data_IF_699073520128
#
_entry.id   IF_699073520128
#
_cell.length_a   1.000
_cell.length_b   1.000
_cell.length_c   1.000
_cell.angle_alpha   90.00
_cell.angle_beta   90.00
_cell.angle_gamma   90.00
#
_symmetry.space_group_name_H-M   'P 1'
#
loop_
_entity.id
_entity.type
_entity.pdbx_description
1 polymer ?
#
# COMPACT_ATOMS: atom_id res chain seq x y z
N UNK A 1 -10.12 4.43 -33.42
CA UNK A 1 -10.57 5.60 -32.31
C UNK A 1 -10.08 5.35 -30.63
N UNK A 2 -8.90 5.03 -30.83
CA UNK A 2 -8.67 4.51 -29.48
C UNK A 2 -9.45 5.73 -27.66
N UNK A 3 -10.38 5.11 -27.48
CA UNK A 3 -10.30 6.23 -25.79
C UNK A 3 -9.06 6.28 -25.43
N UNK A 4 -8.09 7.38 -25.11
CA UNK A 4 -7.43 7.36 -24.28
C UNK A 4 -7.66 7.53 -22.88
N UNK A 5 -6.73 5.56 -22.36
CA UNK A 5 -6.93 5.51 -21.28
C UNK A 5 -6.00 6.18 -20.95
N UNK A 6 -6.54 7.04 -19.97
CA UNK A 6 -5.96 8.09 -19.22
C UNK A 6 -5.57 6.96 -17.68
N UNK A 7 -4.29 6.92 -18.14
CA UNK A 7 -3.03 6.16 -17.29
C UNK A 7 -3.07 6.93 -15.88
N UNK A 8 -3.62 6.85 -15.05
CA UNK A 8 -5.06 6.41 -14.10
C UNK A 8 -5.74 7.68 -13.83
N UNK A 9 -6.96 7.78 -14.31
CA UNK A 9 -7.56 8.99 -14.18
C UNK A 9 -8.64 8.91 -13.09
N UNK A 10 -8.81 7.76 -13.38
CA UNK A 10 -10.09 7.33 -12.24
C UNK A 10 -9.50 7.16 -10.55
N UNK A 11 -8.57 7.08 -10.30
CA UNK A 11 -7.90 6.73 -8.90
C UNK A 11 -7.54 8.33 -8.75
N UNK A 12 -7.35 9.38 -9.33
CA UNK A 12 -7.33 10.38 -8.95
C UNK A 12 -8.62 10.95 -8.21
N UNK A 13 -9.63 10.52 -8.20
CA UNK A 13 -11.18 10.66 -7.98
C UNK A 13 -11.32 11.00 -6.53
N UNK A 14 -10.75 9.61 -5.92
CA UNK A 14 -10.70 9.58 -4.30
C UNK A 14 -8.87 10.28 -3.94
N UNK A 15 -8.31 10.55 -4.65
CA UNK A 15 -6.86 11.59 -4.45
C UNK A 15 -7.78 13.55 -4.03
N UNK A 16 -8.88 13.68 -4.77
CA UNK A 16 -9.24 14.56 -5.51
C UNK A 16 -10.38 14.94 -3.94
N UNK A 17 -10.97 13.93 -3.44
CA UNK A 17 -11.52 13.93 -1.86
C UNK A 17 -10.38 14.44 -1.18
N UNK A 18 -9.51 14.06 -1.00
CA UNK A 18 -7.95 14.46 -0.10
C UNK A 18 -7.55 15.47 -0.10
N UNK A 19 -8.58 16.39 -1.10
CA UNK A 19 -7.83 17.94 -1.72
C UNK A 19 -6.77 17.72 -2.48
N UNK A 20 -6.54 16.67 -3.36
CA UNK A 20 -4.83 16.87 -4.04
C UNK A 20 -5.58 16.54 -5.99
N UNK A 21 -5.33 18.15 -5.99
CA UNK A 21 -5.96 18.39 -7.83
C UNK A 21 -4.23 18.31 -8.24
N UNK A 22 -4.18 18.50 -9.29
CA UNK A 22 -3.45 17.97 -10.51
C UNK A 22 -2.50 19.51 -10.64
N UNK A 23 -3.92 21.05 -10.32
CA UNK A 23 -3.78 22.24 -10.06
C UNK A 23 -4.25 22.41 -8.89
N UNK A 24 -3.25 22.74 -8.02
CA UNK A 24 -3.81 22.81 -6.36
C UNK A 24 -4.76 24.16 -6.12
N UNK A 25 -5.66 24.20 -5.63
CA UNK A 25 -6.82 25.00 -5.49
C UNK A 25 -6.59 25.91 -3.92
N UNK A 26 -6.66 26.79 -3.81
CA UNK A 26 -6.83 27.44 -2.18
C UNK A 26 -7.81 26.41 -1.42
N UNK A 27 -8.81 25.82 -1.96
CA UNK A 27 -9.37 25.12 -1.24
C UNK A 27 -9.42 23.63 -1.07
N UNK A 28 -8.44 23.29 -1.98
CA UNK A 28 -7.96 21.82 -2.05
C UNK A 28 -6.89 21.57 -0.80
N UNK A 29 -5.94 22.96 -1.34
CA UNK A 29 -4.51 23.03 0.09
C UNK A 29 -5.18 23.16 1.39
N UNK A 30 -6.19 23.63 1.48
CA UNK A 30 -6.63 23.70 3.07
C UNK A 30 -7.37 22.43 3.64
N UNK A 31 -8.18 21.95 2.57
CA UNK A 31 -8.72 20.36 2.88
C UNK A 31 -6.97 19.28 3.06
N UNK A 32 -6.46 19.52 2.56
CA UNK A 32 -4.66 18.69 2.50
C UNK A 32 -4.48 19.30 3.82
N UNK A 33 -4.55 20.70 4.38
CA UNK A 33 -3.81 20.92 5.54
C UNK A 33 -4.56 20.66 6.30
N UNK A 34 -6.29 20.43 6.61
CA UNK A 34 -6.81 20.10 7.38
C UNK A 34 -6.94 18.78 7.80
N UNK A 35 -7.00 17.50 6.74
CA UNK A 35 -6.81 16.10 6.95
C UNK A 35 -5.94 15.74 6.83
N UNK A 36 -4.05 16.46 7.21
CA UNK A 36 -3.26 16.26 7.87
C UNK A 36 -2.82 16.85 9.38
N UNK A 37 -3.63 17.90 9.53
CA UNK A 37 -3.76 18.23 11.04
C UNK A 37 -4.84 17.15 12.09
N UNK A 38 -6.00 16.97 11.18
CA UNK A 38 -6.88 15.78 11.90
C UNK A 38 -6.07 14.64 12.09
N UNK A 39 -5.03 13.90 11.42
CA UNK A 39 -4.73 13.21 11.22
C UNK A 39 -3.05 13.04 12.35
N UNK A 40 -2.78 14.02 12.56
CA UNK A 40 -1.92 14.58 13.41
C UNK A 40 -1.90 14.34 14.97
N UNK A 41 -3.87 15.13 14.92
CA UNK A 41 -4.15 15.51 16.65
C UNK A 41 -4.79 13.94 17.10
N UNK A 42 -4.83 12.86 16.13
CA UNK A 42 -5.77 11.76 16.85
C UNK A 42 -4.09 10.77 17.84
N UNK A 43 -3.13 10.75 17.33
CA UNK A 43 -2.06 9.68 18.06
C UNK A 43 -2.08 10.80 19.69
N UNK A 44 -1.56 12.19 19.99
CA UNK A 44 -1.41 12.73 21.05
C UNK A 44 -2.98 12.61 21.91
N UNK A 45 -3.76 12.22 21.15
CA UNK A 45 -5.17 12.09 21.97
C UNK A 45 -5.78 10.34 22.31
N UNK A 46 -4.82 9.93 22.29
CA UNK A 46 -4.66 8.22 22.28
C UNK A 46 -3.57 8.37 23.40
N UNK A 47 -2.48 8.81 23.54
CA UNK A 47 -2.08 9.11 24.14
C UNK A 47 -2.14 9.77 25.65
N UNK A 48 -2.94 10.64 25.07
CA UNK A 48 -3.68 11.48 26.81
C UNK A 48 -4.60 10.99 27.47
N UNK A 49 -5.28 10.14 26.71
CA UNK A 49 -5.90 8.62 26.97
C UNK A 49 -5.40 7.95 27.94
N UNK A 50 -4.61 7.11 27.60
CA UNK A 50 -3.81 6.25 28.59
C UNK A 50 -3.20 6.97 29.39
N UNK A 51 -2.73 8.32 29.40
CA UNK A 51 -2.01 8.68 30.80
C UNK A 51 -2.81 8.70 31.44
N UNK A 52 -4.31 9.50 31.16
CA UNK A 52 -4.82 9.58 32.17
C UNK A 52 -5.61 8.20 32.55
N UNK A 53 -5.76 6.79 32.11
CA UNK A 53 -6.21 5.37 32.40
C UNK A 53 -5.37 4.53 32.66
N UNK A 54 -4.41 5.13 33.66
CA UNK A 54 -2.86 4.06 33.69
C UNK A 54 -3.47 2.56 34.23
N UNK A 55 -4.48 2.71 34.76
CA UNK A 55 -5.21 0.90 35.40
C UNK A 55 -6.30 0.33 34.46
N UNK A 56 -6.21 1.02 32.77
CA UNK A 56 -7.20 0.27 31.70
C UNK A 56 -6.95 -1.67 32.13
N UNK A 57 -7.99 -2.03 31.81
CA UNK A 57 -7.81 -3.41 31.43
C UNK A 57 -6.95 -3.67 30.44
N UNK A 58 -6.11 -4.56 29.96
CA UNK A 58 -5.16 -5.12 29.17
C UNK A 58 -5.44 -4.66 27.88
N UNK A 59 -6.95 -5.46 27.18
CA UNK A 59 -7.71 -5.22 26.24
C UNK A 59 -7.18 -3.76 25.56
N UNK A 60 -7.77 -3.20 26.81
CA UNK A 60 -8.62 -1.34 26.35
C UNK A 60 -6.96 -1.04 25.77
N UNK A 61 -5.97 -1.48 26.63
CA UNK A 61 -4.36 -0.57 26.03
C UNK A 61 -3.62 -1.07 25.02
N UNK A 62 -4.10 -2.51 24.51
CA UNK A 62 -3.89 -3.04 23.29
C UNK A 62 -4.42 -2.76 22.58
N UNK A 63 -5.99 -2.42 22.39
CA UNK A 63 -6.51 -1.75 21.88
C UNK A 63 -6.31 0.36 21.07
N UNK A 64 -5.42 0.42 22.34
CA UNK A 64 -5.22 2.15 22.43
C UNK A 64 -3.83 2.19 21.51
N UNK A 65 -3.42 1.19 22.05
CA UNK A 65 -1.17 1.15 21.66
C UNK A 65 -1.63 0.60 19.38
N UNK A 66 -2.44 -0.34 19.35
CA UNK A 66 -2.92 -0.54 17.94
C UNK A 66 -3.38 0.65 16.56
N UNK A 67 -4.27 1.56 17.56
CA UNK A 67 -4.82 2.57 17.25
C UNK A 67 -3.96 3.31 17.05
N UNK A 68 -2.29 3.76 17.77
CA UNK A 68 -1.80 4.43 17.72
C UNK A 68 -0.48 4.24 16.94
N UNK A 69 -0.53 3.04 16.62
CA UNK A 69 0.44 2.44 15.30
C UNK A 69 -0.15 2.26 14.00
N UNK A 70 -1.46 2.13 13.93
CA UNK A 70 -2.13 3.02 12.77
C UNK A 70 -2.28 3.84 12.62
N UNK A 71 -2.66 5.32 13.19
CA UNK A 71 -2.34 6.47 13.23
C UNK A 71 -1.01 7.23 12.77
N UNK A 72 -0.29 6.14 13.19
CA UNK A 72 1.50 6.74 12.29
C UNK A 72 1.86 6.00 11.60
N UNK A 73 1.21 4.88 11.13
CA UNK A 73 1.59 4.74 9.55
C UNK A 73 -0.04 5.10 8.61
N UNK A 74 -0.40 6.16 8.88
CA UNK A 74 -1.41 6.78 8.04
C UNK A 74 -0.71 8.18 8.26
N UNK A 75 -0.22 8.51 9.17
CA UNK A 75 0.41 9.95 9.04
C UNK A 75 1.52 10.44 7.76
N UNK A 76 2.36 8.92 7.99
CA UNK A 76 3.81 8.42 7.48
C UNK A 76 2.63 8.69 5.46
N UNK A 77 2.23 7.74 5.16
CA UNK A 77 1.17 7.78 4.11
C UNK A 77 0.47 9.34 3.71
N UNK A 78 0.06 10.04 4.62
CA UNK A 78 -0.15 11.22 4.57
C UNK A 78 1.25 12.16 4.06
N UNK A 79 2.28 11.80 4.53
CA UNK A 79 3.24 12.63 4.50
C UNK A 79 4.39 12.29 3.12
N UNK A 80 4.18 10.87 2.88
CA UNK A 80 4.48 10.82 1.44
C UNK A 80 3.75 11.30 -0.11
N UNK A 81 2.69 11.66 0.65
CA UNK A 81 1.49 12.14 -0.21
C UNK A 81 1.96 13.92 -0.30
N UNK A 82 2.45 14.83 0.27
CA UNK A 82 2.71 15.65 0.74
C UNK A 82 4.02 16.25 0.52
N UNK A 83 4.77 15.59 0.62
CA UNK A 83 6.57 15.42 0.58
C UNK A 83 7.10 15.01 -0.54
N UNK A 84 6.35 14.13 -1.15
CA UNK A 84 6.89 13.86 -2.52
C UNK A 84 5.89 13.51 -3.67
N UNK A 85 5.10 14.67 -3.42
CA UNK A 85 3.90 14.99 -4.63
C UNK A 85 4.70 15.20 -6.13
N UNK A 86 5.84 15.94 -6.07
CA UNK A 86 6.78 16.37 -6.87
C UNK A 86 7.13 14.97 -7.64
N UNK A 87 7.66 13.96 -7.04
CA UNK A 87 8.25 12.50 -7.24
C UNK A 87 7.65 11.86 -7.89
N UNK A 88 6.14 11.82 -7.42
CA UNK A 88 4.49 10.54 -7.65
C UNK A 88 4.18 12.01 -8.99
N UNK A 89 3.94 12.58 -9.49
CA UNK A 89 3.82 13.73 -10.37
C UNK A 89 5.14 13.12 -11.64
N UNK A 90 6.41 13.09 -11.46
CA UNK A 90 7.26 13.39 -12.31
C UNK A 90 7.25 11.35 -12.65
N UNK A 91 7.18 10.38 -11.73
CA UNK A 91 6.59 9.24 -12.05
C UNK A 91 5.29 9.07 -12.57
N UNK A 92 4.40 9.48 -12.01
CA UNK A 92 3.77 9.36 -13.40
C UNK A 92 3.40 9.99 -15.19
N UNK A 93 4.09 11.28 -15.01
CA UNK A 93 5.09 11.92 -16.37
C UNK A 93 5.51 10.60 -17.22
N UNK A 94 6.54 10.09 -16.19
CA UNK A 94 7.47 8.99 -16.79
C UNK A 94 7.32 7.71 -17.32
N UNK A 95 5.88 6.93 -16.94
CA UNK A 95 5.10 6.25 -17.19
C UNK A 95 4.44 6.33 -18.53
N UNK A 96 3.72 7.44 -18.48
CA UNK A 96 2.98 8.14 -19.80
C UNK A 96 3.99 8.45 -20.73
N UNK A 97 5.17 8.39 -20.46
CA UNK A 97 6.28 8.81 -21.83
C UNK A 97 6.54 7.52 -22.55
N UNK A 98 7.22 6.28 -20.98
CA UNK A 98 7.58 4.92 -21.82
C UNK A 98 6.16 4.53 -22.17
N UNK A 99 4.81 4.48 -21.90
CA UNK A 99 3.48 3.79 -22.71
C UNK A 99 3.32 4.42 -23.96
N UNK A 100 4.08 5.81 -24.35
CA UNK A 100 3.77 5.93 -25.79
C UNK A 100 4.75 4.77 -26.84
N UNK A 101 5.68 4.33 -26.23
CA UNK A 101 6.64 3.45 -26.82
C UNK A 101 5.65 2.19 -27.22
N UNK A 102 4.52 1.75 -26.28
CA UNK A 102 3.72 0.22 -26.42
C UNK A 102 3.36 -0.02 -27.94
N UNK A 103 3.62 -0.75 -28.41
CA UNK A 103 2.77 -1.30 -30.13
C UNK A 103 1.76 -1.72 -29.15
N UNK A 104 0.32 -1.50 -30.51
CA UNK A 104 -0.98 -2.00 -30.64
C UNK A 104 -1.28 -3.22 -29.92
N UNK A 105 -0.58 -4.35 -30.15
CA UNK A 105 -0.33 -5.67 -29.82
C UNK A 105 -0.17 -6.03 -28.10
N UNK A 106 0.53 -4.85 -27.68
CA UNK A 106 0.97 -5.12 -26.09
C UNK A 106 -0.14 -4.91 -25.28
N UNK A 107 -0.62 -3.46 -26.11
CA UNK A 107 -1.76 -3.05 -25.09
C UNK A 107 -2.77 -3.25 -23.93
N UNK A 108 -3.32 -5.13 -24.76
CA UNK A 108 -4.42 -5.22 -24.38
C UNK A 108 -4.29 -6.06 -22.96
N UNK A 109 -2.29 -6.39 -22.53
CA UNK A 109 -1.85 -6.90 -21.53
C UNK A 109 -1.95 -5.66 -19.99
N UNK A 110 -2.46 -4.50 -20.72
CA UNK A 110 -2.04 -3.41 -19.14
C UNK A 110 -4.30 -3.20 -19.39
N UNK A 111 -4.99 -3.38 -20.10
CA UNK A 111 -6.22 -3.54 -20.12
C UNK A 111 -6.63 -4.61 -19.32
N UNK A 112 -6.23 -5.62 -19.41
CA UNK A 112 -7.07 -7.04 -18.62
C UNK A 112 -6.27 -6.76 -17.13
N UNK A 113 -5.17 -6.03 -17.27
CA UNK A 113 -4.38 -5.77 -15.82
C UNK A 113 -5.32 -4.37 -14.77
N UNK A 114 -5.85 -3.44 -15.39
CA UNK A 114 -6.63 -2.26 -15.12
C UNK A 114 -8.03 -3.25 -14.58
N UNK A 115 -8.70 -4.01 -15.29
CA UNK A 115 -9.82 -4.81 -14.60
C UNK A 115 -9.92 -5.37 -13.47
N UNK A 116 -8.02 -5.91 -13.27
CA UNK A 116 -8.13 -6.70 -12.35
C UNK A 116 -7.70 -5.83 -11.04
N UNK A 117 -7.08 -4.50 -11.06
CA UNK A 117 -7.20 -3.94 -10.54
C UNK A 117 -8.01 -2.95 -10.13
N UNK A 118 -9.14 -3.35 -11.01
CA UNK A 118 -10.26 -2.40 -10.65
C UNK A 118 -11.33 -2.82 -9.53
N UNK A 119 -10.73 -4.35 -9.85
CA UNK A 119 -11.81 -5.39 -8.72
C UNK A 119 -11.28 -5.62 -7.53
N UNK A 120 -9.77 -5.27 -7.67
CA UNK A 120 -8.93 -5.11 -6.61
C UNK A 120 -9.57 -4.04 -5.42
N UNK A 121 -9.32 -2.49 -5.59
CA UNK A 121 -9.81 -1.31 -5.67
C UNK A 121 -11.18 -1.96 -5.33
N UNK A 122 -12.23 -1.73 -5.80
CA UNK A 122 -13.15 -2.37 -5.48
C UNK A 122 -13.94 -3.15 -3.66
N UNK A 123 -12.85 -4.50 -3.83
CA UNK A 123 -12.84 -5.17 -2.78
C UNK A 123 -12.00 -4.02 -1.65
N UNK A 124 -10.92 -3.84 -1.94
CA UNK A 124 -10.28 -2.93 -1.24
C UNK A 124 -11.21 -1.85 0.04
N UNK A 125 -11.57 -1.28 -1.14
CA UNK A 125 -13.06 -0.02 -0.57
C UNK A 125 -14.02 -0.75 0.08
N UNK A 126 -15.07 -1.66 -0.43
CA UNK A 126 -15.65 -2.29 0.67
C UNK A 126 -15.16 -2.90 2.06
N UNK A 127 -13.94 -3.46 1.81
CA UNK A 127 -13.40 -4.06 2.67
C UNK A 127 -13.27 -2.75 4.07
N UNK A 128 -12.48 -1.67 3.28
CA UNK A 128 -12.27 -0.58 4.46
C UNK A 128 -13.67 0.30 4.86
N UNK A 129 -15.06 -0.42 3.90
CA UNK A 129 -15.73 0.21 4.68
C UNK A 129 -17.01 -0.62 5.85
N UNK A 130 -16.71 -1.82 5.12
CA UNK A 130 -16.84 -2.60 6.10
C UNK A 130 -16.80 -2.33 7.63
N UNK A 131 -15.22 -1.68 7.45
CA UNK A 131 -14.62 -2.13 9.13
C UNK A 131 -15.19 -0.50 9.52
N UNK A 132 -15.33 0.57 8.90
CA UNK A 132 -15.08 1.74 9.63
C UNK A 132 -16.97 1.18 9.53
N UNK A 133 -17.53 0.81 9.36
CA UNK A 133 -19.75 0.89 9.62
C UNK A 133 -19.36 0.09 10.92
N UNK A 134 -19.17 -1.49 10.93
CA UNK A 134 -18.73 -1.73 12.05
C UNK A 134 -18.24 -1.30 13.50
N UNK A 135 -16.92 -0.13 13.09
CA UNK A 135 -16.90 0.49 14.19
C UNK A 135 -17.99 1.79 14.76
N UNK A 136 -18.42 2.00 13.85
CA UNK A 136 -19.71 2.51 14.45
C UNK A 136 -20.69 2.26 14.55
N UNK A 137 -21.31 0.94 14.59
CA UNK A 137 -22.20 0.24 14.79
C UNK A 137 -21.87 -0.50 16.26
N UNK A 138 -20.64 -0.68 16.63
CA UNK A 138 -20.38 -1.31 17.82
C UNK A 138 -20.35 -0.19 18.76
N UNK A 139 -19.91 1.16 18.40
CA UNK A 139 -19.97 2.14 19.44
C UNK A 139 -21.70 2.47 19.87
N UNK A 140 -23.03 2.61 18.68
CA UNK A 140 -23.54 2.61 19.00
C UNK A 140 -24.72 1.26 19.76
N UNK A 141 -24.41 0.33 19.40
CA UNK A 141 -24.73 -0.88 20.29
C UNK A 141 -24.53 -0.87 21.52
N UNK A 142 -22.87 -0.45 21.68
CA UNK A 142 -22.34 -0.38 23.18
C UNK A 142 -23.19 0.71 24.18
N UNK A 143 -23.51 1.76 23.35
CA UNK A 143 -24.16 2.98 23.84
C UNK A 143 -26.00 2.61 24.56
N UNK A 144 -26.29 1.53 23.70
CA UNK A 144 -27.86 1.47 23.77
C UNK A 144 -27.48 0.23 24.65
N UNK A 145 -26.51 -0.71 24.70
CA UNK A 145 -26.69 -1.68 26.03
C UNK A 145 -26.10 -1.10 27.13
N UNK A 146 -25.61 0.01 27.56
CA UNK A 146 -25.06 0.41 28.51
C UNK A 146 -26.25 1.59 29.20
N UNK A 147 -26.52 2.29 28.15
CA UNK A 147 -28.11 3.39 28.33
C UNK A 147 -29.27 1.99 29.62
N UNK A 148 -29.21 1.24 28.36
CA UNK A 148 -30.16 -0.09 28.98
C UNK A 148 -29.78 -0.51 30.17
N UNK A 149 -28.83 -0.76 30.62
CA UNK A 149 -28.47 -1.55 31.82
C UNK A 149 -27.91 -0.77 33.18
N UNK A 150 -28.02 0.55 32.82
CA UNK A 150 -27.87 1.97 34.17
C UNK A 150 -28.97 2.86 34.18
N UNK A 151 -30.38 2.42 33.44
CA UNK A 151 -31.38 3.37 33.23
C UNK A 151 -31.09 4.60 33.55
N UNK A 152 -29.77 5.04 32.55
CA UNK A 152 -29.03 6.40 32.58
C UNK A 152 -28.84 7.18 31.07
N UNK A 153 -28.92 7.75 30.18
CA UNK A 153 -28.55 7.84 28.86
C UNK A 153 -27.04 7.37 29.17
N UNK A 154 -25.76 6.66 28.84
CA UNK A 154 -24.98 7.19 28.22
C UNK A 154 -24.56 7.32 26.94
N UNK A 155 -23.36 7.64 26.54
CA UNK A 155 -22.96 7.77 25.40
C UNK A 155 -21.61 7.27 25.25
N UNK A 156 -20.95 6.34 24.17
CA UNK A 156 -20.20 5.53 23.50
C UNK A 156 -19.63 6.17 21.99
N UNK A 157 -18.20 6.32 21.90
CA UNK A 157 -17.73 6.91 20.78
C UNK A 157 -16.77 5.32 20.16
N UNK A 158 -16.88 5.66 18.58
CA UNK A 158 -16.10 4.40 18.47
C UNK A 158 -14.42 4.46 18.82
N UNK A 159 -13.91 5.67 18.74
CA UNK A 159 -12.68 5.52 19.66
C UNK A 159 -12.85 6.53 21.06
N UNK A 160 -12.04 5.90 22.10
CA UNK A 160 -11.92 6.97 23.85
C UNK A 160 -11.02 7.98 23.46
N UNK A 161 -11.91 9.48 24.32
CA UNK A 161 -11.12 10.41 24.24
C UNK A 161 -11.00 10.77 25.87
N UNK A 162 -10.05 11.26 26.15
CA UNK A 162 -9.94 11.87 27.65
C UNK A 162 -10.30 12.64 27.95
N UNK A 163 -11.20 13.14 27.51
CA UNK A 163 -12.10 14.42 28.13
C UNK A 163 -13.55 13.47 28.18
N UNK A 164 -14.88 14.35 29.00
CA UNK A 164 -15.76 13.99 29.43
C UNK A 164 -16.66 14.20 28.20
N UNK A 165 -17.00 13.35 27.53
CA UNK A 165 -18.31 13.70 26.40
C UNK A 165 -19.52 13.07 26.22
N UNK A 166 -20.26 12.75 27.79
CA UNK A 166 -21.42 12.84 28.29
C UNK A 166 -22.41 13.22 27.87
N UNK A 167 -21.87 14.82 27.55
CA UNK A 167 -22.82 15.97 27.08
C UNK A 167 -23.20 16.10 25.58
N UNK A 168 -24.56 15.88 25.33
CA UNK A 168 -25.17 15.72 24.14
C UNK A 168 -24.26 16.64 22.72
N UNK A 169 -24.24 17.73 22.84
CA UNK A 169 -23.47 18.34 22.29
C UNK A 169 -21.62 18.37 21.92
N UNK A 170 -20.90 17.53 23.19
CA UNK A 170 -19.55 17.53 23.33
C UNK A 170 -19.66 15.89 22.19
N UNK A 171 -20.46 15.11 22.80
CA UNK A 171 -20.53 13.91 22.40
C UNK A 171 -20.84 14.23 20.18
N UNK A 172 -21.43 14.74 20.01
CA UNK A 172 -21.93 15.16 18.64
C UNK A 172 -20.92 15.43 18.18
N UNK A 173 -20.07 16.20 18.48
CA UNK A 173 -18.33 16.92 17.88
C UNK A 173 -17.64 15.64 18.02
N UNK A 174 -17.77 15.18 18.89
CA UNK A 174 -16.50 13.77 19.21
C UNK A 174 -16.61 12.89 18.20
N UNK A 175 -18.26 12.63 17.77
CA UNK A 175 -18.12 11.75 17.16
C UNK A 175 -18.44 11.78 15.44
N UNK A 176 -18.32 13.53 15.09
CA UNK A 176 -18.03 13.75 14.07
C UNK A 176 -16.83 13.87 13.62
N UNK A 177 -16.06 14.01 14.61
CA UNK A 177 -14.58 14.49 14.19
C UNK A 177 -13.82 12.24 14.24
N UNK A 178 -14.78 11.22 14.32
CA UNK A 178 -14.01 10.36 14.47
C UNK A 178 -14.24 10.02 12.92
N UNK A 179 -16.03 10.04 12.81
CA UNK A 179 -16.54 9.63 11.61
C UNK A 179 -15.14 10.48 10.32
N UNK A 180 -14.97 11.90 10.39
CA UNK A 180 -14.21 12.23 9.53
C UNK A 180 -12.74 11.55 9.32
N UNK A 181 -12.31 11.70 10.45
CA UNK A 181 -10.86 11.04 10.74
C UNK A 181 -10.48 9.50 10.09
N UNK A 182 -12.05 8.27 10.31
CA UNK A 182 -12.16 7.47 9.64
C UNK A 182 -12.35 7.31 7.79
N UNK A 183 -13.22 8.46 7.33
CA UNK A 183 -13.17 8.45 6.07
C UNK A 183 -11.78 9.27 5.36
N UNK A 184 -10.81 10.46 6.47
CA UNK A 184 -9.65 10.40 5.94
C UNK A 184 -8.79 9.80 5.78
N UNK A 185 -8.61 8.35 6.75
CA UNK A 185 -7.58 7.56 6.79
C UNK A 185 -7.81 6.41 5.58
N UNK A 186 -9.09 5.97 5.53
CA UNK A 186 -9.70 5.20 4.72
C UNK A 186 -9.43 5.75 3.15
N UNK A 187 -9.71 7.06 2.62
CA UNK A 187 -9.67 7.03 1.15
C UNK A 187 -7.99 7.73 1.33
N UNK A 188 -6.94 8.22 2.38
CA UNK A 188 -5.65 8.36 2.33
C UNK A 188 -5.11 6.95 1.64
N UNK A 189 -5.26 5.76 2.67
CA UNK A 189 -5.19 4.68 2.48
C UNK A 189 -5.10 3.80 1.10
N UNK A 190 -6.51 3.65 0.97
CA UNK A 190 -6.39 3.68 -0.40
C UNK A 190 -6.19 3.76 -1.37
N UNK A 191 -5.68 5.18 -1.75
CA UNK A 191 -5.24 5.72 -2.72
C UNK A 191 -4.00 5.60 -3.04
N UNK A 192 -3.06 5.42 -1.93
CA UNK A 192 -1.71 4.74 -1.90
C UNK A 192 -1.23 3.63 -2.39
N UNK A 193 -2.18 2.90 -1.89
CA UNK A 193 -1.63 1.31 -1.74
C UNK A 193 -2.22 1.19 -3.04
N UNK A 194 -3.49 1.46 -3.90
CA UNK A 194 -3.79 1.66 -5.33
C UNK A 194 -2.69 2.06 -5.99
N UNK A 195 -2.76 2.96 -6.25
CA UNK A 195 -1.38 3.95 -6.73
C UNK A 195 -0.41 3.02 -7.02
N UNK A 196 0.29 2.39 -6.07
CA UNK A 196 1.63 2.02 -5.86
C UNK A 196 1.56 0.39 -6.87
N UNK A 197 0.35 -0.32 -6.09
CA UNK A 197 0.01 -1.67 -7.13
C UNK A 197 -0.37 -1.50 -8.05
N UNK A 198 -0.88 -0.76 -8.79
CA UNK A 198 -1.39 -0.43 -10.38
C UNK A 198 0.49 -0.10 -11.00
N UNK A 199 1.16 1.01 -10.69
CA UNK A 199 2.02 1.28 -10.88
C UNK A 199 3.00 0.14 -11.05
N UNK A 200 3.57 -0.23 -9.96
CA UNK A 200 3.86 -2.00 -10.09
C UNK A 200 3.97 -2.54 -11.17
N UNK A 201 2.64 -3.00 -11.18
CA UNK A 201 2.13 -4.05 -12.40
C UNK A 201 2.17 -3.61 -13.48
N UNK A 202 2.11 -2.41 -14.19
CA UNK A 202 2.46 -1.31 -15.26
C UNK A 202 4.05 -2.17 -15.49
N UNK A 203 5.17 -1.57 -14.50
CA UNK A 203 6.19 -1.87 -14.36
C UNK A 203 6.76 -3.23 -14.40
N UNK A 204 6.45 -4.17 -14.04
CA UNK A 204 6.30 -5.50 -14.20
C UNK A 204 6.11 -5.81 -15.44
N UNK A 205 4.97 -5.31 -16.21
CA UNK A 205 4.57 -5.46 -17.59
C UNK A 205 5.62 -5.22 -18.87
N UNK A 206 6.54 -4.19 -18.55
CA UNK A 206 7.19 -3.45 -19.38
C UNK A 206 8.32 -4.00 -18.93
N UNK A 207 8.43 -4.57 -17.60
CA UNK A 207 9.92 -5.88 -17.46
C UNK A 207 9.20 -6.88 -18.62
N UNK A 208 8.40 -7.41 -19.00
CA UNK A 208 7.84 -8.65 -19.69
C UNK A 208 7.82 -8.34 -21.23
N UNK A 209 7.84 -6.97 -21.32
CA UNK A 209 7.77 -6.46 -22.53
C UNK A 209 9.19 -6.11 -23.20
N UNK A 210 10.16 -5.95 -22.64
CA UNK A 210 11.49 -5.64 -22.66
C UNK A 210 12.00 -7.21 -22.99
N UNK A 211 11.61 -8.38 -22.21
CA UNK A 211 11.92 -9.44 -22.49
C UNK A 211 11.60 -10.24 -23.79
N UNK A 212 10.43 -9.70 -24.12
CA UNK A 212 9.81 -10.62 -25.15
C UNK A 212 10.44 -9.36 -26.60
N UNK A 213 11.24 -8.36 -26.65
CA UNK A 213 11.36 -7.75 -27.18
C UNK A 213 12.67 -8.41 -27.75
N UNK A 214 13.76 -9.00 -26.38
CA UNK A 214 15.08 -9.40 -27.12
C UNK A 214 14.82 -10.87 -27.23
N UNK A 215 13.74 -11.34 -26.79
CA UNK A 215 13.64 -12.99 -27.47
C UNK A 215 12.89 -12.80 -29.48
N UNK A 216 12.98 -11.76 -29.64
CA UNK A 216 12.49 -11.46 -30.85
C UNK A 216 13.14 -10.59 -32.27
N UNK A 217 14.54 -10.40 -31.07
CA UNK A 217 15.45 -9.67 -31.40
C UNK A 217 16.26 -10.41 -33.00
N UNK A 218 16.65 -10.44 -34.09
CA UNK A 218 17.46 -10.92 -34.49
C UNK A 218 19.02 -10.22 -34.71
N UNK A 219 19.67 -10.38 -34.47
CA UNK A 219 20.80 -9.93 -34.59
C UNK A 219 22.18 -10.09 -35.19
N UNK A 220 21.65 -10.83 -36.23
CA UNK A 220 22.81 -11.94 -37.26
C UNK A 220 23.10 -10.10 -38.27
N UNK A 221 24.73 -10.70 -38.74
CA UNK A 221 25.41 -9.50 -39.27
C UNK A 221 24.38 -9.09 -40.59
N UNK A 222 23.61 -10.48 -40.83
CA UNK A 222 22.77 -9.99 -42.09
C UNK A 222 21.37 -9.45 -42.43
N UNK A 223 21.20 -8.66 -40.95
CA UNK A 223 19.86 -8.19 -40.60
C UNK A 223 20.61 -6.22 -40.92
N UNK A 224 20.24 -5.44 -41.90
CA UNK A 224 20.99 -4.44 -41.89
C UNK A 224 20.20 -3.32 -40.44
N UNK A 225 19.09 -4.16 -39.95
CA UNK A 225 18.46 -2.69 -38.88
C UNK A 225 19.07 -3.46 -37.24
N UNK A 226 19.11 -4.65 -37.49
CA UNK A 226 19.76 -5.29 -36.26
C UNK A 226 20.46 -3.93 -35.13
N UNK A 227 21.62 -2.91 -35.66
CA UNK A 227 21.86 -1.69 -34.74
C UNK A 227 20.77 -1.10 -34.56
N UNK A 228 19.95 -0.92 -35.12
CA UNK A 228 18.86 0.15 -34.77
C UNK A 228 17.57 -0.45 -33.63
N UNK A 229 17.28 -1.37 -33.86
CA UNK A 229 16.67 -2.33 -32.97
C UNK A 229 16.76 -2.68 -31.95
N UNK A 230 18.00 -2.84 -31.99
CA UNK A 230 19.24 -3.44 -30.75
C UNK A 230 19.18 -2.02 -29.81
N UNK A 231 19.34 -0.70 -30.35
CA UNK A 231 20.18 0.23 -29.84
C UNK A 231 18.43 0.60 -28.63
N UNK A 232 16.96 0.52 -29.67
CA UNK A 232 15.66 1.01 -29.35
C UNK A 232 15.44 0.03 -27.99
N UNK A 233 15.68 -1.56 -28.41
CA UNK A 233 15.25 -1.97 -26.90
C UNK A 233 16.15 -1.83 -25.91
N UNK A 234 17.81 -2.14 -25.84
CA UNK A 234 18.26 -1.00 -24.91
C UNK A 234 17.64 0.24 -24.45
N UNK A 235 17.60 1.10 -25.40
CA UNK A 235 16.80 2.24 -24.81
C UNK A 235 16.03 2.28 -23.49
N UNK A 236 15.08 1.15 -24.03
CA UNK A 236 13.71 0.90 -23.56
C UNK A 236 14.03 0.11 -22.00
N UNK A 237 14.73 -0.94 -22.33
CA UNK A 237 15.11 -1.14 -21.14
C UNK A 237 15.47 -0.29 -19.82
N UNK A 238 16.90 0.38 -20.24
CA UNK A 238 17.27 1.56 -19.80
C UNK A 238 16.19 2.26 -18.76
N UNK A 239 15.36 2.90 -20.15
CA UNK A 239 14.02 3.65 -19.17
C UNK A 239 13.18 3.14 -17.97
N UNK A 240 13.13 1.86 -18.45
CA UNK A 240 11.94 0.54 -17.21
C UNK A 240 13.25 0.63 -16.27
N UNK A 241 13.91 0.78 -16.49
CA UNK A 241 14.85 0.12 -15.17
C UNK A 241 15.17 1.62 -14.47
N UNK A 242 15.30 2.99 -15.18
CA UNK A 242 15.51 4.01 -14.74
C UNK A 242 13.61 4.25 -13.71
N UNK A 243 12.76 3.91 -14.34
CA UNK A 243 11.33 3.95 -14.05
C UNK A 243 11.14 3.14 -12.65
N UNK A 244 11.93 1.95 -12.72
CA UNK A 244 11.59 1.04 -11.13
C UNK A 244 12.42 2.04 -9.93
N UNK A 245 13.76 2.29 -10.20
CA UNK A 245 14.62 3.08 -9.54
C UNK A 245 13.90 4.21 -8.82
N UNK A 246 12.97 4.98 -9.74
CA UNK A 246 12.05 5.91 -9.04
C UNK A 246 11.12 6.09 -8.29
N UNK A 247 10.39 4.53 -8.40
CA UNK A 247 9.05 4.03 -8.29
C UNK A 247 9.82 3.59 -6.91
N UNK A 248 11.06 3.03 -6.56
CA UNK A 248 11.27 2.43 -5.19
C UNK A 248 11.79 3.90 -4.34
N UNK A 249 12.15 4.75 -4.99
CA UNK A 249 12.76 5.54 -4.33
C UNK A 249 11.63 6.61 -3.57
N UNK A 250 9.90 6.83 -4.18
CA UNK A 250 9.12 6.90 -4.00
C UNK A 250 8.31 6.31 -2.83
N UNK A 251 8.19 5.02 -2.89
CA UNK A 251 7.61 4.24 -1.92
C UNK A 251 8.00 3.51 -0.95
N UNK A 252 9.74 3.81 -0.92
CA UNK A 252 10.23 2.80 0.22
C UNK A 252 10.50 3.13 1.67
N UNK A 253 9.72 4.69 1.95
CA UNK A 253 9.62 4.74 3.14
C UNK A 253 8.42 4.35 3.73
N UNK A 254 7.20 4.57 3.04
CA UNK A 254 5.78 4.28 3.17
C UNK A 254 5.29 2.81 3.35
N UNK A 255 6.57 1.84 2.52
CA UNK A 255 6.40 0.38 2.05
C UNK A 255 7.15 0.04 4.11
N UNK A 256 7.77 0.80 4.15
CA UNK A 256 8.97 0.08 5.20
C UNK A 256 8.24 0.45 6.64
N UNK A 257 7.65 1.21 7.10
CA UNK A 257 7.12 1.38 7.73
C UNK A 257 5.70 0.36 7.68
N UNK A 258 5.13 0.39 6.98
CA UNK A 258 3.74 -0.72 6.67
C UNK A 258 4.72 -2.09 7.14
N UNK A 259 5.95 -2.55 6.23
CA UNK A 259 6.07 -3.69 6.72
C UNK A 259 6.87 -3.73 8.58
N UNK A 260 7.15 -2.84 9.12
CA UNK A 260 7.91 -2.95 10.19
C UNK A 260 6.69 -2.98 11.56
N UNK A 261 5.61 -2.01 11.16
CA UNK A 261 4.35 -2.10 12.21
C UNK A 261 3.25 -3.03 12.12
N UNK A 262 3.31 -4.16 10.85
CA UNK A 262 2.00 -4.88 10.77
C UNK A 262 2.53 -6.17 11.72
N UNK A 263 3.45 -6.44 11.65
CA UNK A 263 3.69 -7.54 12.73
C UNK A 263 3.33 -7.57 14.30
N UNK A 264 3.17 -6.19 14.89
CA UNK A 264 3.01 -5.58 16.07
C UNK A 264 1.54 -5.25 16.28
N UNK A 265 0.81 -4.95 14.94
CA UNK A 265 -0.42 -4.35 14.43
C UNK A 265 -1.13 -5.65 14.64
N UNK A 266 -0.79 -6.99 13.41
CA UNK A 266 -1.66 -8.08 13.91
C UNK A 266 -1.42 -9.16 15.09
N UNK A 267 -0.31 -8.92 15.57
CA UNK A 267 -0.36 -9.54 17.16
C UNK A 267 -1.35 -8.77 18.01
N UNK A 268 -1.47 -7.63 18.19
CA UNK A 268 -2.48 -6.63 18.92
C UNK A 268 -3.82 -7.36 18.62
N UNK A 269 -4.16 -7.19 17.77
CA UNK A 269 -5.57 -8.06 16.96
C UNK A 269 -5.39 -9.31 16.92
N UNK A 270 -5.06 -9.90 16.81
CA UNK A 270 -5.08 -11.57 17.10
C UNK A 270 -5.01 -11.90 18.66
N UNK A 271 -4.54 -11.30 19.61
CA UNK A 271 -5.42 -11.36 20.65
C UNK A 271 -6.07 -10.56 21.13
N UNK A 272 -6.98 -9.43 20.65
CA UNK A 272 -8.17 -8.95 20.88
C UNK A 272 -9.20 -9.74 20.14
N UNK A 273 -9.31 -10.73 18.78
CA UNK A 273 -9.86 -11.79 18.44
C UNK A 273 -9.87 -12.75 19.87
N UNK A 274 -8.95 -13.19 20.27
CA UNK A 274 -9.45 -13.84 21.20
C UNK A 274 -9.87 -13.75 22.71
N UNK A 275 -9.53 -12.39 23.22
CA UNK A 275 -10.14 -11.88 24.00
C UNK A 275 -11.34 -11.30 24.60
N UNK A 276 -12.40 -11.39 23.21
CA UNK A 276 -13.44 -10.55 22.96
C UNK A 276 -14.30 -11.79 22.48
N UNK A 277 -15.59 -11.31 23.65
CA UNK A 277 -16.45 -11.97 23.56
C UNK A 277 -17.76 -12.02 23.06
N UNK A 278 -18.10 -10.38 22.39
CA UNK A 278 -18.61 -9.75 21.53
C UNK A 278 -18.40 -10.35 19.89
N UNK A 279 -19.55 -11.01 19.66
CA UNK A 279 -19.16 -11.28 17.99
C UNK A 279 -19.25 -10.17 17.52
N UNK A 280 -19.45 -8.62 17.29
CA UNK A 280 -19.25 -7.53 16.69
C UNK A 280 -18.06 -7.03 16.97
N UNK A 281 -17.45 -6.95 17.97
CA UNK A 281 -16.30 -6.57 17.93
C UNK A 281 -14.82 -8.22 17.23
N UNK A 282 -15.51 -8.94 17.78
CA UNK A 282 -14.66 -9.79 17.68
C UNK A 282 -14.80 -9.95 15.55
N UNK A 283 -15.55 -9.57 14.86
CA UNK A 283 -15.87 -9.37 13.49
C UNK A 283 -14.89 -8.09 13.12
N UNK A 284 -15.14 -6.65 13.84
CA UNK A 284 -14.40 -5.81 13.43
C UNK A 284 -13.14 -5.82 13.46
N UNK A 285 -12.45 -6.52 14.28
CA UNK A 285 -10.58 -7.42 14.72
C UNK A 285 -10.61 -7.89 13.20
N UNK A 286 -11.72 -9.03 13.23
CA UNK A 286 -11.31 -9.97 12.10
C UNK A 286 -11.50 -9.50 10.72
N UNK A 287 -12.34 -8.25 10.57
CA UNK A 287 -11.93 -7.61 9.11
C UNK A 287 -11.05 -6.92 9.02
N UNK A 288 -10.52 -5.93 10.21
CA UNK A 288 -9.24 -4.90 9.83
C UNK A 288 -8.25 -5.90 9.93
N UNK A 289 -8.04 -6.77 10.38
CA UNK A 289 -6.94 -8.19 10.55
C UNK A 289 -6.74 -8.59 8.99
N UNK A 290 -8.07 -9.08 7.96
CA UNK A 290 -7.77 -9.45 6.86
C UNK A 290 -7.50 -8.29 5.76
N UNK A 291 -7.58 -7.17 6.17
CA UNK A 291 -7.30 -5.72 5.48
C UNK A 291 -5.97 -5.15 5.49
N UNK A 292 -5.38 -5.56 6.88
CA UNK A 292 -3.86 -5.24 6.81
C UNK A 292 -2.59 -6.21 6.43
N UNK A 293 -3.44 -7.63 6.88
CA UNK A 293 -2.62 -8.80 5.85
C UNK A 293 -3.09 -8.13 4.53
N UNK A 294 -3.98 -8.33 3.72
CA UNK A 294 -4.15 -7.31 2.03
C UNK A 294 -3.37 -6.42 1.82
N UNK A 295 -3.41 -5.48 2.40
CA UNK A 295 -1.99 -4.22 2.70
C UNK A 295 -0.17 -4.63 2.20
N UNK A 296 -0.01 -5.49 3.54
CA UNK A 296 1.53 -6.18 3.56
C UNK A 296 1.25 -7.03 2.24
N UNK A 297 0.45 -7.92 2.36
CA UNK A 297 0.63 -8.97 0.91
C UNK A 297 0.53 -8.22 -0.38
N UNK A 298 0.12 -6.89 -0.73
CA UNK A 298 -0.19 -5.97 -1.82
C UNK A 298 1.34 -5.72 -2.07
N UNK A 299 2.36 -5.10 -1.09
CA UNK A 299 3.88 -4.89 -0.73
C UNK A 299 4.47 -5.54 -1.32
N UNK A 300 4.33 -6.63 -0.57
CA UNK A 300 5.46 -7.87 -0.76
C UNK A 300 5.19 -8.82 -2.46
N UNK A 301 4.05 -8.87 -2.55
CA UNK A 301 3.25 -9.46 -4.17
C UNK A 301 4.54 -8.40 -5.07
N UNK A 302 4.32 -7.46 -4.88
CA UNK A 302 4.42 -6.51 -6.18
C UNK A 302 6.14 -5.94 -6.02
N UNK A 303 6.89 -6.29 -4.82
CA UNK A 303 7.70 -6.15 -4.97
C UNK A 303 8.58 -7.56 -5.51
N UNK A 304 8.29 -8.63 -5.06
CA UNK A 304 8.93 -10.04 -5.27
C UNK A 304 8.47 -10.10 -6.96
N UNK A 305 7.31 -9.64 -7.60
CA UNK A 305 7.42 -9.40 -8.57
C UNK A 305 8.18 -8.63 -9.79
N UNK A 306 8.40 -7.54 -9.25
CA UNK A 306 9.29 -6.81 -9.69
C UNK A 306 11.03 -7.30 -9.76
N UNK A 307 10.98 -7.35 -8.48
CA UNK A 307 12.76 -8.00 -8.38
C UNK A 307 12.55 -9.75 -8.62
N UNK A 308 12.18 -10.23 -9.12
CA UNK A 308 11.60 -11.73 -10.24
C UNK A 308 12.08 -11.21 -11.79
N UNK A 309 11.29 -10.51 -12.33
CA UNK A 309 11.41 -10.31 -13.66
C UNK A 309 12.47 -8.93 -14.02
N UNK A 310 12.93 -8.47 -13.23
CA UNK A 310 14.38 -7.51 -13.12
C UNK A 310 15.55 -7.99 -12.44
N UNK A 311 15.76 -9.24 -12.45
CA UNK A 311 16.68 -9.83 -11.74
C UNK A 311 16.46 -11.17 -12.51
N UNK A 312 17.70 -12.01 -12.45
CA UNK A 312 17.89 -13.35 -12.78
C UNK A 312 17.32 -14.83 -11.74
N UNK A 313 16.63 -14.11 -11.31
CA UNK A 313 15.77 -15.13 -9.94
C UNK A 313 14.76 -15.71 -10.74
N UNK A 314 14.08 -16.04 -11.87
CA UNK A 314 13.23 -16.64 -12.87
C UNK A 314 13.48 -15.94 -14.53
N UNK A 315 12.90 -17.09 -15.33
CA UNK A 315 12.98 -16.15 -16.77
C UNK A 315 13.00 -14.77 -16.90
N UNK A 316 14.08 -14.03 -17.22
CA UNK A 316 14.35 -12.68 -16.84
C UNK A 316 15.06 -11.91 -18.38
N UNK A 317 14.87 -10.84 -18.12
CA UNK A 317 15.77 -10.07 -19.39
C UNK A 317 16.73 -10.21 -19.32
N UNK A 318 17.84 -11.15 -18.42
CA UNK A 318 18.81 -11.54 -18.90
C UNK A 318 19.05 -12.71 -19.60
N UNK A 319 17.99 -13.43 -19.11
CA UNK A 319 17.57 -14.75 -20.05
C UNK A 319 17.29 -14.53 -21.62
N UNK A 320 16.82 -13.43 -21.88
CA UNK A 320 16.13 -13.18 -23.07
C UNK A 320 17.79 -12.65 -23.79
N UNK A 321 18.23 -11.53 -23.15
CA UNK A 321 19.23 -11.21 -23.79
C UNK A 321 20.13 -11.79 -23.88
N UNK A 322 20.21 -13.37 -23.18
CA UNK A 322 21.28 -14.43 -23.31
C UNK A 322 20.59 -15.33 -24.44
N UNK A 323 19.61 -15.76 -24.85
CA UNK A 323 19.01 -16.31 -25.82
C UNK A 323 18.84 -15.75 -27.18
N UNK A 324 19.80 -14.72 -27.15
CA UNK A 324 19.66 -13.94 -28.57
C UNK A 324 21.02 -14.76 -29.27
N UNK A 325 20.94 -14.37 -30.73
CA UNK A 325 21.92 -14.64 -31.58
C UNK A 325 23.13 -13.77 -31.59
N UNK A 326 23.94 -13.61 -30.47
CA UNK A 326 25.02 -12.45 -29.99
C UNK A 326 25.73 -13.12 -30.68
N UNK A 327 26.08 -14.61 -30.53
CA UNK A 327 27.38 -14.90 -31.40
C UNK A 327 27.63 -14.92 -32.96
N UNK A 328 26.54 -14.48 -33.86
CA UNK A 328 26.58 -13.85 -35.08
C UNK A 328 26.78 -12.72 -35.71
N UNK A 329 26.71 -11.93 -33.55
CA UNK A 329 26.58 -10.08 -34.16
C UNK A 329 27.78 -9.37 -34.34
N UNK A 330 27.84 -8.34 -34.92
CA UNK A 330 29.55 -8.06 -35.03
C UNK A 330 29.94 -7.77 -33.53
N UNK A 331 31.33 -7.36 -33.66
CA UNK A 331 31.96 -6.84 -32.59
C UNK A 331 31.67 -6.11 -31.52
N UNK A 332 31.33 -5.05 -32.18
CA UNK A 332 30.24 -3.45 -31.46
C UNK A 332 29.39 -4.24 -30.84
N UNK A 333 28.27 -4.98 -31.41
CA UNK A 333 26.91 -5.23 -31.24
C UNK A 333 27.32 -6.34 -30.06
N UNK A 334 28.17 -7.27 -29.92
CA UNK A 334 28.32 -8.28 -28.75
C UNK A 334 28.67 -7.36 -27.60
N UNK A 335 29.88 -6.54 -27.88
CA UNK A 335 29.74 -5.26 -26.65
C UNK A 335 28.96 -4.71 -25.77
N UNK A 336 27.91 -4.45 -26.72
CA UNK A 336 26.63 -3.62 -26.59
C UNK A 336 25.51 -4.70 -25.72
N UNK A 337 25.64 -5.56 -25.84
CA UNK A 337 24.91 -6.95 -25.45
C UNK A 337 25.60 -7.35 -23.92
N UNK A 338 26.62 -7.54 -23.76
CA UNK A 338 27.52 -7.64 -22.98
C UNK A 338 27.14 -6.77 -21.74
N UNK A 339 27.32 -5.49 -22.13
CA UNK A 339 26.90 -4.60 -21.30
C UNK A 339 25.07 -4.60 -20.45
N UNK A 340 24.24 -4.40 -21.67
CA UNK A 340 23.58 -4.80 -21.33
C UNK A 340 23.28 -6.57 -20.61
N UNK A 341 23.85 -7.06 -20.80
CA UNK A 341 23.50 -8.28 -19.89
C UNK A 341 24.12 -7.99 -18.10
N UNK A 342 25.23 -7.30 -18.19
CA UNK A 342 25.71 -7.06 -16.75
C UNK A 342 24.84 -5.97 -16.35
N UNK A 343 24.39 -5.59 -17.25
CA UNK A 343 23.14 -4.49 -16.55
C UNK A 343 21.76 -5.01 -16.07
N UNK A 344 20.86 -6.10 -17.02
CA UNK A 344 20.06 -6.76 -16.74
C UNK A 344 20.04 -8.06 -15.06
N UNK A 345 21.58 -8.31 -15.19
CA UNK A 345 21.70 -9.32 -13.87
C UNK A 345 21.78 -8.40 -12.17
N UNK A 346 21.80 -7.03 -12.50
CA UNK A 346 21.30 -6.35 -11.40
C UNK A 346 20.15 -6.55 -10.63
N UNK A 347 19.58 -6.87 -9.79
CA UNK A 347 18.44 -7.55 -9.44
C UNK A 347 18.31 -5.61 -9.10
N UNK A 348 16.62 -5.30 -9.64
CA UNK A 348 15.68 -4.07 -8.83
C UNK A 348 15.21 -5.10 -7.73
N UNK A 349 15.67 -4.47 -6.65
CA UNK A 349 15.05 -4.70 -4.97
C UNK A 349 14.20 -4.05 -4.55
N UNK A 350 13.10 -4.29 -4.41
CA UNK A 350 12.24 -2.96 -3.52
C UNK A 350 12.73 -3.15 -2.11
N UNK A 351 13.80 -2.61 -1.91
CA UNK A 351 14.42 -1.79 -0.52
C UNK A 351 13.65 -1.08 0.06
N UNK A 352 13.19 -1.62 1.34
CA UNK A 352 12.27 -0.74 2.05
C UNK A 352 13.53 -0.61 3.49
N UNK A 353 14.44 0.35 3.15
CA UNK A 353 15.13 0.43 4.70
C UNK A 353 15.97 -0.52 4.25
N UNK A 354 15.82 -1.29 5.64
CA UNK A 354 16.67 -2.86 6.18
C UNK A 354 15.57 -3.97 5.68
N UNK A 355 14.44 -4.14 5.36
CA UNK A 355 13.77 -4.90 4.76
C UNK A 355 13.12 -4.74 3.59
N UNK A 356 13.23 -6.29 3.19
CA UNK A 356 12.96 -6.37 1.27
C UNK A 356 11.99 -6.49 1.15
N UNK A 357 11.38 -5.90 0.72
CA UNK A 357 9.58 -6.09 0.42
C UNK A 357 9.11 -7.52 -0.73
N UNK A 358 9.22 -8.59 -0.01
CA UNK A 358 9.25 -10.20 -0.44
C UNK A 358 8.10 -10.99 0.32
N UNK A 359 7.60 -11.68 -0.60
CA UNK A 359 6.64 -12.69 -0.23
C UNK A 359 7.39 -13.81 1.21
N UNK A 360 8.50 -13.80 1.77
CA UNK A 360 9.57 -14.36 2.35
C UNK A 360 9.49 -13.15 3.25
N UNK A 361 9.52 -11.94 3.09
CA UNK A 361 9.26 -11.39 4.10
C UNK A 361 7.83 -11.37 5.18
N UNK A 362 6.81 -11.53 4.30
CA UNK A 362 5.31 -11.63 4.54
C UNK A 362 5.47 -13.16 5.34
N UNK A 363 5.86 -13.99 4.92
CA UNK A 363 5.52 -15.58 5.54
C UNK A 363 6.40 -15.21 7.23
N UNK A 364 7.54 -14.07 7.11
CA UNK A 364 7.84 -14.28 8.10
C UNK A 364 7.61 -13.37 9.24
N UNK A 365 7.07 -12.42 8.86
CA UNK A 365 5.96 -11.30 9.63
C UNK A 365 4.43 -12.32 10.11
N UNK A 366 4.26 -12.97 9.13
CA UNK A 366 2.70 -13.81 9.73
C UNK A 366 3.14 -15.05 11.34
N UNK A 367 4.42 -15.17 10.73
CA UNK A 367 5.20 -16.47 11.89
C UNK A 367 5.26 -15.33 13.32
N UNK A 368 5.98 -13.88 13.24
CA UNK A 368 6.15 -13.74 14.04
C UNK A 368 4.26 -12.93 15.09
N UNK A 369 4.00 -12.35 14.36
CA UNK A 369 2.94 -12.45 14.66
C UNK A 369 2.05 -13.34 15.24
N UNK A 370 1.71 -14.45 15.19
CA UNK A 370 1.85 -15.86 15.57
C UNK A 370 2.52 -15.92 17.11
N UNK A 371 3.58 -16.13 16.88
CA UNK A 371 4.06 -16.32 18.17
C UNK A 371 4.17 -14.97 19.42
N UNK A 372 3.99 -13.99 18.85
CA UNK A 372 4.05 -13.24 19.99
C UNK A 372 2.35 -13.09 20.36
N UNK A 373 1.49 -13.22 19.81
CA UNK A 373 -0.26 -13.89 19.93
C UNK A 373 0.09 -14.75 21.36
N UNK A 374 1.03 -15.76 20.73
CA UNK A 374 0.82 -17.26 21.82
C UNK A 374 1.38 -16.37 23.19
N UNK A 375 2.25 -15.55 23.35
CA UNK A 375 3.20 -15.22 24.24
C UNK A 375 2.43 -14.49 25.09
N UNK A 376 1.66 -13.25 24.34
CA UNK A 376 0.43 -12.41 25.06
C UNK A 376 -0.55 -13.15 26.02
N UNK A 377 -1.08 -14.08 25.28
CA UNK A 377 -1.76 -15.50 25.90
C UNK A 377 -1.44 -16.34 26.96
N UNK A 378 0.05 -16.44 26.99
CA UNK A 378 0.69 -16.96 28.28
C UNK A 378 0.41 -16.12 29.56
N UNK A 379 1.12 -14.66 29.22
CA UNK A 379 0.83 -13.86 30.19
C UNK A 379 -0.39 -13.93 31.05
N UNK A 380 -1.42 -13.51 30.05
CA UNK A 380 -3.08 -13.86 30.91
C UNK A 380 -3.14 -14.96 31.82
N UNK A 381 -3.32 -14.58 32.90
CA UNK A 381 -3.63 -15.65 33.67
C UNK A 381 -4.60 -16.77 33.09
N UNK A 382 -4.68 -17.41 32.67
CA UNK A 382 -5.80 -18.57 32.63
C UNK A 382 -6.71 -18.46 34.16
N UNK A 383 -7.94 -17.08 33.88
CA UNK A 383 -8.88 -17.66 34.89
C UNK A 383 -9.43 -19.10 34.34
N UNK A 384 -9.46 -20.02 35.23
CA UNK A 384 -10.04 -21.20 35.07
C UNK A 384 -10.94 -21.11 35.20
N UNK A 385 -11.95 -21.74 34.35
CA UNK A 385 -13.92 -22.66 34.57
C UNK A 385 -13.76 -23.38 35.79
#
# INVERSE_FOLDING_TARGET
>A
MVESIEFPAYQFRFVRYCGVVDQPTLWSRLRLCYAFLLLCTFSPLHVWYLAKNPLSELVVTCEEIMLLQLSSVMVLKCNLFISHRTGINDLVKAFKSIQKRINQDEFPRFFECHKLHAKLLRAYVTGTTIVMMLYELNAIVTSVSLSLQQNTVRFVTPFNFPFDYQHPIVFAVAFLHNFDAMLITMFVSVTIDTCYSEMASHLVIHFDIVRERFEKLNISVDNPLADSELKDVISYHSDVLSLAQKMVLVFQQSAFYLLLLVSTILCLLGFEFVMVSNFYKRMQVAVLASIMIGQAALYTYHGSAICAKASNKTVSVSDAIYGTNWYEARPVVKKQIYICLMRAQKPVIMKSGFIEASLPTLKKILSSSASYITMLMSLEPVVGN
#
